data_IF_519581161437
#
_entry.id   IF_519581161437
#
_cell.length_a   1.000
_cell.length_b   1.000
_cell.length_c   1.000
_cell.angle_alpha   90.00
_cell.angle_beta   90.00
_cell.angle_gamma   90.00
#
_symmetry.space_group_name_H-M   'P 1'
#
loop_
_entity.id
_entity.type
_entity.pdbx_description
1 polymer ?
#
# COMPACT_ATOMS: atom_id res chain seq x y z
N UNK A 1 13.95 -2.23 -15.73
CA UNK A 1 12.50 -2.01 -15.45
C UNK A 1 12.16 -2.03 -14.24
N UNK A 2 11.94 -0.93 -13.57
CA UNK A 2 12.38 -0.87 -12.11
C UNK A 2 11.18 -0.57 -11.62
N UNK A 3 10.51 -1.49 -11.32
CA UNK A 3 9.44 -1.92 -10.47
C UNK A 3 9.09 -3.49 -10.38
N UNK A 4 9.42 -3.77 -9.06
CA UNK A 4 9.22 -5.07 -8.74
C UNK A 4 7.84 -5.40 -8.26
N UNK A 5 7.42 -6.60 -8.99
CA UNK A 5 6.09 -6.98 -9.07
C UNK A 5 4.85 -5.74 -9.83
N UNK A 6 3.51 -5.77 -8.87
CA UNK A 6 2.64 -4.85 -9.40
C UNK A 6 2.18 -3.89 -8.56
N UNK A 7 1.71 -2.71 -8.29
CA UNK A 7 1.21 -1.88 -7.22
C UNK A 7 0.19 -1.12 -8.06
N UNK A 8 -1.21 -1.79 -8.05
CA UNK A 8 -2.36 -1.05 -8.88
C UNK A 8 -2.97 0.13 -8.06
N UNK A 9 -2.26 1.29 -8.48
CA UNK A 9 -2.62 2.54 -7.68
C UNK A 9 -3.91 3.50 -7.76
N UNK A 10 -4.96 2.85 -9.01
CA UNK A 10 -6.03 2.98 -9.09
C UNK A 10 -7.22 2.03 -8.54
N UNK A 11 -6.35 1.37 -7.59
CA UNK A 11 -7.59 0.17 -7.38
C UNK A 11 -8.03 0.37 -5.78
N UNK A 12 -9.15 0.98 -5.25
CA UNK A 12 -9.04 1.71 -4.70
C UNK A 12 -9.49 0.26 -3.17
N UNK A 13 -9.85 -0.82 -3.45
CA UNK A 13 -10.08 -2.30 -2.94
C UNK A 13 -8.46 -2.41 -2.63
N UNK A 14 -7.15 -2.22 -2.81
CA UNK A 14 -5.85 -2.21 -2.88
C UNK A 14 -5.68 -2.14 -1.97
N UNK A 15 -4.67 -2.64 -0.65
CA UNK A 15 -4.46 -2.08 0.31
C UNK A 15 -3.16 -2.09 -0.15
N UNK A 16 -2.80 -0.69 0.73
CA UNK A 16 -1.42 0.10 -0.23
C UNK A 16 -0.87 1.02 1.12
N UNK A 17 0.14 0.60 1.24
CA UNK A 17 1.25 1.20 2.31
C UNK A 17 1.72 2.38 1.59
N UNK A 18 1.59 3.97 1.69
CA UNK A 18 2.83 4.76 1.79
C UNK A 18 3.29 5.36 2.16
N UNK A 19 4.69 5.49 2.56
CA UNK A 19 5.74 5.78 2.73
C UNK A 19 6.57 6.81 2.41
N UNK A 20 6.80 7.97 2.97
CA UNK A 20 7.67 9.45 2.91
C UNK A 20 8.64 9.63 3.70
N UNK A 21 10.14 9.45 3.11
CA UNK A 21 11.22 9.72 3.66
C UNK A 21 12.25 10.83 3.00
N UNK A 22 13.16 11.61 3.76
CA UNK A 22 13.46 12.35 3.40
C UNK A 22 15.34 12.26 3.86
N UNK A 23 16.01 12.23 2.90
CA UNK A 23 17.19 11.96 3.48
C UNK A 23 17.95 13.06 3.63
N UNK A 24 19.12 13.47 4.86
CA UNK A 24 19.86 14.50 4.34
C UNK A 24 21.24 14.43 4.51
N UNK A 25 21.35 14.84 3.21
CA UNK A 25 22.78 14.47 3.03
C UNK A 25 24.07 16.26 2.73
N UNK A 26 25.26 15.52 2.27
CA UNK A 26 26.12 16.59 2.32
C UNK A 26 25.72 17.52 1.53
N UNK A 27 25.47 17.89 0.52
CA UNK A 27 25.02 18.25 -0.52
C UNK A 27 23.36 18.61 -0.79
N UNK A 28 22.44 18.07 0.17
CA UNK A 28 21.21 18.83 0.18
C UNK A 28 20.30 17.81 0.62
N UNK A 29 18.69 17.83 0.45
CA UNK A 29 17.87 16.63 0.78
C UNK A 29 17.67 15.50 -0.42
N UNK A 30 17.54 14.82 -0.20
CA UNK A 30 16.73 13.39 -1.17
C UNK A 30 15.39 12.98 -0.72
N UNK A 31 14.50 12.93 -1.37
CA UNK A 31 12.81 12.55 -1.07
C UNK A 31 13.03 11.37 -1.85
N UNK A 32 12.84 10.30 -0.87
CA UNK A 32 12.40 9.10 -1.38
C UNK A 32 10.52 8.60 -0.85
N UNK A 33 10.43 7.93 -1.86
CA UNK A 33 9.06 7.66 -1.55
C UNK A 33 8.70 6.34 -1.90
N UNK A 34 8.22 5.90 -1.23
CA UNK A 34 7.88 3.78 -1.13
C UNK A 34 6.66 3.80 -1.70
N UNK A 35 5.99 2.69 -1.83
CA UNK A 35 4.55 2.51 -1.96
C UNK A 35 4.78 0.67 -1.86
N UNK A 36 4.20 -0.17 -0.96
CA UNK A 36 4.26 -1.55 -0.17
C UNK A 36 2.65 -2.04 -0.98
N UNK A 37 2.82 -2.91 -1.72
CA UNK A 37 1.15 -3.37 -1.64
C UNK A 37 0.79 -4.38 -1.35
N UNK A 38 0.06 -4.68 -0.45
CA UNK A 38 0.00 -5.99 0.45
C UNK A 38 -1.13 -6.47 0.18
N UNK A 39 -2.07 -6.76 -0.97
CA UNK A 39 -3.19 -7.61 -1.47
C UNK A 39 -4.15 -6.16 -1.53
N UNK A 40 -5.39 -7.50 -1.20
CA UNK A 40 -6.68 -6.49 -1.17
C UNK A 40 -7.36 -6.67 -0.43
N UNK A 41 -8.23 -5.57 0.28
CA UNK A 41 -9.29 -5.78 1.37
C UNK A 41 -10.47 -6.93 1.16
N UNK A 42 -10.97 -7.41 1.68
CA UNK A 42 -11.77 -8.23 1.61
C UNK A 42 -12.51 -8.17 2.64
N UNK A 43 -13.96 -7.40 1.94
CA UNK A 43 -15.22 -6.95 3.24
C UNK A 43 -15.21 -8.32 4.19
N UNK A 44 -15.21 -7.91 5.50
CA UNK A 44 -15.32 -9.15 6.61
C UNK A 44 -16.71 -9.94 6.20
N UNK A 45 -16.85 -10.87 6.06
CA UNK A 45 -17.70 -11.88 5.64
C UNK A 45 -18.78 -11.60 6.56
N UNK A 46 -20.13 -11.47 6.18
CA UNK A 46 -20.73 -10.90 7.28
C UNK A 46 -21.41 -12.22 7.75
N UNK A 47 -20.93 -13.05 8.93
CA UNK A 47 -21.12 -14.39 9.94
C UNK A 47 -23.05 -13.76 9.59
N UNK A 48 -23.67 -14.27 9.29
CA UNK A 48 -24.87 -15.05 9.33
C UNK A 48 -24.99 -15.70 10.38
N UNK A 49 -25.45 -14.93 11.30
CA UNK A 49 -26.24 -16.10 13.05
C UNK A 49 -27.46 -17.23 12.07
N UNK A 50 -27.03 -18.17 11.80
CA UNK A 50 -27.80 -18.60 11.13
C UNK A 50 -28.81 -19.23 12.31
N UNK A 51 -30.03 -18.38 11.90
CA UNK A 51 -31.22 -18.71 13.11
C UNK A 51 -31.23 -20.02 14.25
N UNK A 52 -31.26 -19.47 15.47
CA UNK A 52 -31.80 -21.23 16.24
C UNK A 52 -32.98 -20.54 16.62
#
# INVERSE_FOLDING_TARGET
>A
RDVEGTVPLHTLRADIDYGLAEARTTLGQIGVKVWIYKGQVLPPKRVVSQGR
#
